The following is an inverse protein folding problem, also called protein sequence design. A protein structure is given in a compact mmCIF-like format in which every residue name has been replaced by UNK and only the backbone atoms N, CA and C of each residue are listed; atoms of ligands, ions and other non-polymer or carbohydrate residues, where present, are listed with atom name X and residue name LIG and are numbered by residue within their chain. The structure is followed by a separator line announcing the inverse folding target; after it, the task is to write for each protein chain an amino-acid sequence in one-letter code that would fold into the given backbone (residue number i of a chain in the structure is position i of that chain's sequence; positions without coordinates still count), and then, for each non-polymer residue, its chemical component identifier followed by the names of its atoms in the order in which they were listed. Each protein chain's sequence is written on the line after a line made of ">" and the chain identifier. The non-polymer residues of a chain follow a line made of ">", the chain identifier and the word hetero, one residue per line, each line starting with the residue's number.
data_IF_005904491010
#
_entry.id   IF_005904491010
#
_cell.length_a   1.000
_cell.length_b   1.000
_cell.length_c   1.000
_cell.angle_alpha   90.00
_cell.angle_beta   90.00
_cell.angle_gamma   90.00
#
_symmetry.space_group_name_H-M   'P 1'
#
loop_
_entity.id
_entity.type
_entity.pdbx_description
1 polymer ?
#
# COMPACT_ATOMS: atom_id res chain seq x y z
N UNK A 1 -1.88 -14.13 -42.30
CA UNK A 1 -0.89 -12.92 -42.80
C UNK A 1 -0.36 -11.96 -41.87
N UNK A 2 0.52 -11.50 -41.35
CA UNK A 2 0.64 -10.73 -39.48
C UNK A 2 0.40 -8.83 -40.56
N UNK A 3 0.30 -8.34 -39.80
CA UNK A 3 0.03 -6.73 -39.51
C UNK A 3 0.57 -6.74 -38.12
N UNK A 4 2.05 -6.63 -38.41
CA UNK A 4 2.95 -6.30 -37.11
C UNK A 4 2.52 -4.88 -36.21
N UNK A 5 1.65 -5.53 -34.92
CA UNK A 5 2.28 -4.52 -33.81
C UNK A 5 3.43 -5.00 -33.70
N UNK A 6 4.39 -3.36 -34.05
CA UNK A 6 5.80 -3.38 -33.59
C UNK A 6 5.46 -2.86 -32.77
N UNK A 7 6.52 -3.62 -31.91
CA UNK A 7 6.63 -3.11 -30.10
C UNK A 7 7.31 -1.90 -30.36
N UNK A 8 6.69 -0.96 -29.76
CA UNK A 8 7.06 0.65 -29.04
C UNK A 8 7.69 -0.01 -28.44
N UNK A 9 9.41 -0.06 -28.58
CA UNK A 9 10.38 0.00 -27.62
C UNK A 9 9.81 0.90 -26.35
N UNK A 10 9.86 0.79 -25.46
CA UNK A 10 9.38 1.35 -24.08
C UNK A 10 11.34 2.04 -23.82
N UNK A 11 11.25 3.37 -23.74
CA UNK A 11 11.96 4.15 -23.71
C UNK A 11 12.07 3.81 -22.56
N UNK A 12 13.66 3.93 -22.02
CA UNK A 12 14.26 3.91 -21.12
C UNK A 12 13.78 4.41 -19.71
N UNK A 13 13.80 5.82 -20.21
CA UNK A 13 12.86 6.80 -19.37
C UNK A 13 11.50 6.29 -19.05
N UNK A 14 10.51 5.73 -19.99
CA UNK A 14 9.02 5.38 -19.80
C UNK A 14 9.23 4.08 -18.60
N UNK A 15 10.09 3.18 -19.03
CA UNK A 15 10.51 1.87 -18.56
C UNK A 15 10.61 2.37 -16.33
N UNK A 16 11.55 3.76 -16.08
CA UNK A 16 12.22 3.89 -15.00
C UNK A 16 10.53 4.63 -14.67
N UNK A 17 10.00 5.66 -15.12
CA UNK A 17 8.38 6.27 -14.81
C UNK A 17 8.15 5.31 -14.19
N UNK A 18 7.66 3.89 -14.94
CA UNK A 18 6.31 2.58 -14.81
C UNK A 18 7.03 1.74 -13.38
N UNK A 19 8.32 1.58 -13.26
CA UNK A 19 8.80 1.54 -11.90
C UNK A 19 8.69 2.42 -10.60
N UNK A 20 9.47 3.79 -11.14
CA UNK A 20 8.69 4.74 -9.97
C UNK A 20 7.25 4.50 -9.97
N UNK A 21 6.22 4.77 -10.64
CA UNK A 21 4.93 4.63 -10.23
C UNK A 21 4.23 3.24 -9.47
N UNK A 22 5.05 2.74 -10.03
CA UNK A 22 4.84 1.00 -9.06
C UNK A 22 5.39 1.40 -7.52
N UNK A 23 6.63 1.85 -7.65
CA UNK A 23 6.92 1.93 -5.92
C UNK A 23 5.86 2.75 -5.42
N UNK A 24 5.55 4.26 -6.48
CA UNK A 24 4.74 5.22 -5.33
C UNK A 24 3.28 4.47 -4.90
N UNK A 25 2.97 3.45 -6.15
CA UNK A 25 1.59 3.21 -5.99
C UNK A 25 1.64 2.31 -4.77
N UNK A 26 2.46 1.07 -4.27
CA UNK A 26 2.61 0.41 -3.17
C UNK A 26 2.87 1.02 -2.32
N UNK A 27 3.50 2.48 -1.90
CA UNK A 27 3.42 2.81 -0.84
C UNK A 27 1.78 3.97 -0.95
N UNK A 28 0.74 3.18 -1.22
CA UNK A 28 -0.71 4.07 -1.03
C UNK A 28 -1.40 5.04 -2.59
N UNK A 29 -0.21 5.42 -3.55
CA UNK A 29 -0.52 6.48 -4.18
C UNK A 29 -0.38 5.72 -5.96
N UNK A 30 -1.53 5.95 -6.33
CA UNK A 30 -1.55 5.36 -7.54
C UNK A 30 -1.45 6.76 -8.96
N UNK A 31 -0.47 6.61 -9.37
CA UNK A 31 -0.22 7.63 -9.97
C UNK A 31 -0.94 7.28 -11.66
N UNK A 32 -1.22 5.98 -11.97
CA UNK A 32 -1.83 5.84 -12.71
C UNK A 32 -3.26 6.25 -13.14
N UNK A 33 -4.39 6.80 -12.13
CA UNK A 33 -5.65 6.89 -11.86
C UNK A 33 -5.44 8.73 -12.49
N UNK A 34 -7.22 9.10 -12.73
CA UNK A 34 -7.15 10.55 -12.61
C UNK A 34 -6.82 11.22 -11.29
N UNK A 35 -6.42 12.59 -12.07
CA UNK A 35 -6.37 13.31 -11.28
C UNK A 35 -6.85 13.68 -9.99
N UNK A 36 -7.94 13.86 -10.03
CA UNK A 36 -8.96 13.89 -8.78
C UNK A 36 -8.83 13.10 -7.89
N UNK A 37 -8.86 11.61 -8.31
CA UNK A 37 -8.42 10.64 -7.52
C UNK A 37 -7.25 10.66 -6.52
N UNK A 38 -6.39 10.72 -7.53
CA UNK A 38 -4.81 11.07 -7.27
C UNK A 38 -4.52 12.42 -5.99
N UNK A 39 -5.43 13.70 -6.70
CA UNK A 39 -5.19 14.07 -5.37
C UNK A 39 -6.24 13.81 -4.27
N UNK A 40 -7.50 13.17 -4.47
CA UNK A 40 -8.06 12.80 -2.99
C UNK A 40 -7.47 12.08 -2.03
N UNK A 41 -6.93 10.79 -2.72
CA UNK A 41 -5.87 9.80 -2.36
C UNK A 41 -5.10 10.60 -0.97
N UNK A 42 -3.71 11.56 -1.86
CA UNK A 42 -3.10 12.68 -1.67
C UNK A 42 -3.71 13.15 -0.36
N UNK A 43 -4.37 13.64 -0.52
CA UNK A 43 -5.02 14.38 0.60
C UNK A 43 -5.25 13.60 1.47
N UNK A 44 -6.16 12.63 1.78
CA UNK A 44 -6.09 11.63 2.80
C UNK A 44 -4.65 11.27 3.13
N UNK A 45 -3.78 10.63 2.37
CA UNK A 45 -2.53 10.96 3.36
C UNK A 45 -2.42 11.73 3.85
N UNK A 46 -1.94 12.93 3.21
CA UNK A 46 -1.27 14.03 4.06
C UNK A 46 -2.14 14.28 5.51
N UNK A 47 -3.70 14.05 5.76
CA UNK A 47 -4.63 14.25 6.50
C UNK A 47 -4.09 13.50 7.65
N UNK A 48 -4.15 11.89 6.91
CA UNK A 48 -3.77 10.80 8.29
C UNK A 48 -2.11 11.29 8.94
N UNK A 49 -1.48 11.49 7.99
CA UNK A 49 0.12 12.02 8.16
C UNK A 49 0.22 12.82 9.32
N UNK A 50 -0.53 13.96 9.45
CA UNK A 50 -0.80 15.38 9.99
C UNK A 50 -1.46 14.98 11.46
N UNK A 51 -2.60 13.82 11.14
CA UNK A 51 -2.66 13.44 12.14
C UNK A 51 -1.83 12.80 13.28
N UNK A 52 -1.13 11.48 12.90
CA UNK A 52 -0.18 11.06 13.07
C UNK A 52 0.75 11.80 13.77
N UNK A 53 1.38 12.83 13.40
CA UNK A 53 2.01 13.53 14.48
C UNK A 53 1.75 14.33 15.36
N UNK A 54 0.18 14.12 15.44
CA UNK A 54 -0.01 14.85 16.91
C UNK A 54 0.05 13.68 17.83
N UNK A 55 -0.14 12.37 17.45
CA UNK A 55 -0.34 11.16 18.10
C UNK A 55 1.02 10.62 18.49
N UNK A 56 2.34 11.02 17.38
CA UNK A 56 3.81 10.72 18.27
C UNK A 56 4.19 11.15 18.73
N UNK A 57 3.58 12.20 19.57
CA UNK A 57 4.65 13.44 20.71
C UNK A 57 4.71 12.68 21.89
N UNK A 58 3.74 11.19 22.56
CA UNK A 58 4.12 10.45 23.32
C UNK A 58 4.13 9.01 22.74
N UNK A 59 4.61 8.01 23.83
CA UNK A 59 4.82 6.71 23.96
C UNK A 59 3.73 6.10 23.39
N UNK A 60 2.51 6.28 24.22
CA UNK A 60 1.48 5.70 24.29
C UNK A 60 0.48 5.94 22.84
N UNK A 61 0.09 7.01 23.05
CA UNK A 61 -0.15 7.69 21.64
C UNK A 61 0.22 7.10 20.56
N UNK A 62 1.79 6.74 20.36
CA UNK A 62 2.18 6.37 19.21
C UNK A 62 1.65 4.93 19.29
N UNK A 63 1.57 4.21 19.82
CA UNK A 63 1.64 2.78 20.08
C UNK A 63 0.29 2.49 20.13
N UNK A 64 -0.80 3.14 20.32
CA UNK A 64 -2.29 3.30 19.95
C UNK A 64 -2.59 3.64 18.47
N UNK A 65 -1.93 4.12 18.36
CA UNK A 65 -2.08 4.66 16.67
C UNK A 65 -1.43 3.46 15.92
N UNK A 66 -0.03 2.92 15.44
CA UNK A 66 0.50 1.28 15.10
C UNK A 66 -0.71 0.42 15.39
N UNK A 67 -0.91 0.35 16.61
CA UNK A 67 -1.73 -0.69 16.58
C UNK A 67 -3.10 -0.95 16.22
N UNK A 68 -4.05 0.50 16.33
CA UNK A 68 -4.96 0.69 15.51
C UNK A 68 -4.86 0.74 14.04
N UNK A 69 -4.04 1.43 13.16
CA UNK A 69 -3.50 0.98 11.95
C UNK A 69 -3.27 -0.47 11.55
N UNK A 70 -2.62 -1.21 12.22
CA UNK A 70 -2.40 -2.44 12.04
C UNK A 70 -3.40 -3.43 12.54
N UNK A 71 -4.45 -3.20 13.30
CA UNK A 71 -5.69 -3.91 13.55
C UNK A 71 -6.69 -3.35 11.74
N UNK A 72 -6.72 -2.54 11.94
CA UNK A 72 -7.73 -1.85 10.41
C UNK A 72 -6.72 -2.86 9.30
N UNK A 73 -5.27 -2.74 9.19
CA UNK A 73 -4.85 -3.29 7.85
C UNK A 73 -5.23 -5.10 7.98
N UNK A 74 -5.07 -5.71 8.47
CA UNK A 74 -5.27 -7.15 9.03
C UNK A 74 -6.23 -7.76 9.16
N UNK A 75 -6.87 -7.38 10.41
CA UNK A 75 -8.19 -7.36 10.88
C UNK A 75 -9.56 -6.94 9.90
N UNK A 76 -8.71 -5.79 9.74
CA UNK A 76 -10.06 -4.57 8.93
C UNK A 76 -10.39 -5.68 7.65
N UNK A 77 -9.64 -5.94 7.15
CA UNK A 77 -9.33 -6.24 5.44
C UNK A 77 -10.34 -7.99 5.95
N UNK A 78 -9.49 -8.67 6.47
CA UNK A 78 -10.67 -10.17 6.66
C UNK A 78 -12.14 -9.66 6.58
N UNK A 79 -12.38 -8.86 7.93
CA UNK A 79 -14.06 -8.11 8.25
C UNK A 79 -14.61 -7.95 6.99
N UNK A 80 -14.08 -6.77 6.16
CA UNK A 80 -14.08 -6.31 5.05
C UNK A 80 -14.75 -7.25 4.09
N UNK A 81 -13.96 -8.28 3.49
CA UNK A 81 -14.16 -9.56 2.62
C UNK A 81 -15.38 -10.15 3.46
N UNK A 82 -15.24 -10.83 4.30
CA UNK A 82 -15.91 -12.13 4.71
C UNK A 82 -17.35 -11.54 5.43
N UNK A 83 -17.32 -10.10 5.66
CA UNK A 83 -18.91 -9.11 5.80
C UNK A 83 -19.32 -9.03 4.84
N UNK A 84 -19.24 -9.17 3.46
CA UNK A 84 -19.61 -8.33 2.49
C UNK A 84 -19.75 -7.02 2.27
N UNK A 85 -18.50 -6.37 3.21
CA UNK A 85 -19.12 -5.10 2.79
C UNK A 85 -18.83 -4.35 1.40
N UNK A 86 -18.15 -4.94 0.24
CA UNK A 86 -18.05 -4.89 -1.03
C UNK A 86 -19.15 -4.54 -1.46
N UNK A 87 -20.36 -5.43 -0.91
CA UNK A 87 -20.91 -5.80 -1.66
C UNK A 87 -22.23 -4.74 -1.64
N UNK A 88 -22.20 -3.73 -0.10
CA UNK A 88 -23.05 -3.14 0.46
C UNK A 88 -22.46 -1.64 -0.42
N UNK A 89 -21.35 -1.74 -0.31
CA UNK A 89 -20.65 -0.11 -1.46
C UNK A 89 -21.04 -0.76 -2.66
N UNK A 90 -21.20 -1.20 -3.54
CA UNK A 90 -21.50 -1.98 -4.84
C UNK A 90 -23.12 -1.88 -5.11
N UNK A 91 -23.91 -1.64 -3.63
CA UNK A 91 -25.16 -1.40 -4.60
C UNK A 91 -25.69 0.02 -3.52
N UNK A 92 -24.63 0.41 -2.71
CA UNK A 92 -25.40 2.03 -2.51
C UNK A 92 -24.66 3.10 -3.38
N UNK A 93 -23.01 2.33 -4.32
CA UNK A 93 -22.41 3.38 -5.27
C UNK A 93 -22.69 3.16 -6.29
N UNK A 94 -22.67 1.85 -6.75
CA UNK A 94 -22.01 1.38 -8.06
C UNK A 94 -20.80 0.52 -7.82
N UNK A 95 -20.67 -0.25 -8.82
CA UNK A 95 -19.18 -1.20 -8.79
C UNK A 95 -18.00 0.12 -9.03
N UNK A 96 -17.83 0.89 -9.86
CA UNK A 96 -17.09 1.90 -10.37
C UNK A 96 -16.30 3.02 -9.39
N UNK A 97 -17.32 3.13 -8.89
CA UNK A 97 -17.71 4.75 -7.81
C UNK A 97 -16.82 3.70 -6.28
N UNK A 98 -17.42 2.87 -6.10
CA UNK A 98 -17.45 1.84 -4.54
C UNK A 98 -15.54 1.79 -4.64
N UNK A 99 -15.01 1.17 -6.11
CA UNK A 99 -13.73 0.75 -6.24
C UNK A 99 -13.01 1.99 -5.95
N UNK A 100 -13.25 3.11 -6.62
CA UNK A 100 -12.33 4.24 -6.62
C UNK A 100 -12.39 4.41 -5.34
N UNK A 101 -13.55 4.73 -4.25
CA UNK A 101 -13.82 5.18 -3.06
C UNK A 101 -12.70 4.19 -2.51
N UNK A 102 -12.76 2.75 -2.26
CA UNK A 102 -12.12 1.32 -2.08
C UNK A 102 -10.36 1.84 -2.13
N UNK A 103 -10.29 2.33 -3.56
CA UNK A 103 -9.06 2.15 -3.72
C UNK A 103 -8.11 3.35 -3.01
N UNK A 104 -8.87 4.29 -3.49
CA UNK A 104 -8.15 5.39 -2.13
C UNK A 104 -8.59 5.07 -1.17
N UNK A 105 -8.97 4.70 -0.07
CA UNK A 105 -8.97 4.15 1.16
C UNK A 105 -8.03 3.43 1.80
N UNK A 106 -8.30 2.23 0.62
CA UNK A 106 -7.06 1.40 0.94
C UNK A 106 -5.46 1.74 0.57
N UNK A 107 -5.00 2.90 -0.56
CA UNK A 107 -3.71 3.73 -0.28
C UNK A 107 -3.65 4.44 0.98
N UNK A 108 -4.37 4.98 1.30
CA UNK A 108 -4.26 6.06 2.79
C UNK A 108 -3.62 4.90 4.08
N UNK A 109 -4.35 3.42 3.72
CA UNK A 109 -4.17 2.35 5.03
C UNK A 109 -2.79 1.57 4.60
N UNK A 110 -2.14 1.60 3.29
CA UNK A 110 -1.17 1.42 2.98
C UNK A 110 0.21 2.38 3.34
N UNK A 111 -0.30 3.56 2.86
CA UNK A 111 0.99 4.59 3.28
C UNK A 111 1.25 4.52 4.77
N UNK A 112 0.02 4.50 5.77
CA UNK A 112 0.05 4.25 7.15
C UNK A 112 0.75 3.23 7.88
N UNK A 113 0.49 2.13 6.83
CA UNK A 113 0.54 0.68 7.69
C UNK A 113 2.70 1.08 7.53
N UNK A 114 3.25 1.59 6.24
CA UNK A 114 4.81 1.80 6.03
C UNK A 114 5.23 2.87 7.58
N UNK A 115 4.48 3.96 7.61
CA UNK A 115 4.55 5.35 8.49
C UNK A 115 4.47 4.25 9.69
N UNK A 116 3.92 3.67 10.20
CA UNK A 116 3.39 3.16 11.66
C UNK A 116 5.38 2.48 11.48
N UNK A 117 5.87 2.00 11.20
CA UNK A 117 7.25 1.30 11.23
C UNK A 117 8.37 2.34 11.44
N UNK A 118 8.17 3.79 11.13
CA UNK A 118 9.06 4.45 11.46
C UNK A 118 8.60 5.07 13.14
N UNK A 119 7.36 5.65 12.84
CA UNK A 119 6.73 5.40 14.61
C UNK A 119 7.45 4.65 15.26
N UNK A 120 7.21 3.48 15.92
CA UNK A 120 8.15 2.39 16.48
C UNK A 120 9.19 2.38 16.15
N UNK A 121 9.79 2.83 15.70
CA UNK A 121 11.13 2.58 15.47
C UNK A 121 11.90 3.70 16.48
N UNK A 122 11.24 5.48 16.25
CA UNK A 122 11.23 5.97 16.93
C UNK A 122 10.93 6.19 18.39
N UNK A 123 10.14 5.55 18.99
CA UNK A 123 9.71 5.37 20.56
C UNK A 123 10.47 4.29 21.06
N UNK A 124 10.40 2.81 20.39
CA UNK A 124 10.71 1.85 20.74
C UNK A 124 12.39 0.89 20.92
N UNK A 125 12.63 1.61 19.81
CA UNK A 125 13.92 1.22 19.47
C UNK A 125 15.29 0.51 20.47
N UNK A 126 15.12 1.80 21.31
CA UNK A 126 15.97 1.77 22.62
C UNK A 126 15.68 0.92 23.90
N UNK A 127 14.50 0.21 23.51
CA UNK A 127 13.60 -0.71 24.56
C UNK A 127 13.61 -2.03 24.28
N UNK A 128 14.59 -2.02 22.84
CA UNK A 128 14.81 -3.50 22.75
C UNK A 128 16.92 -3.43 23.14
N UNK A 129 16.78 -3.84 24.62
CA UNK A 129 18.32 -4.61 25.24
C UNK A 129 18.67 -5.68 24.92
N UNK A 130 18.90 -5.92 23.71
CA UNK A 130 19.50 -7.27 22.87
C UNK A 130 21.22 -7.21 23.18
N UNK A 131 21.90 -8.05 23.61
CA UNK A 131 23.38 -7.87 23.56
C UNK A 131 23.58 -8.27 22.21
N UNK A 132 23.21 -7.74 21.07
CA UNK A 132 23.40 -7.69 19.19
C UNK A 132 24.59 -6.63 18.82
N UNK A 133 25.44 -6.37 18.32
CA UNK A 133 26.17 -5.36 17.95
C UNK A 133 25.18 -4.86 16.87
N UNK A 134 25.21 -3.50 16.59
CA UNK A 134 24.30 -2.28 15.91
C UNK A 134 24.94 -2.70 14.27
N UNK A 135 25.97 -2.98 14.18
CA UNK A 135 26.47 -3.89 12.40
C UNK A 135 25.38 -4.68 12.62
N UNK A 136 25.55 -6.11 13.26
CA UNK A 136 24.37 -7.23 12.78
C UNK A 136 23.03 -7.18 12.59
N UNK A 137 22.65 -5.72 13.23
CA UNK A 137 20.86 -5.79 13.12
C UNK A 137 21.14 -5.20 12.34
N UNK A 138 22.32 -3.91 11.43
CA UNK A 138 21.82 -3.14 10.22
C UNK A 138 21.86 -4.04 8.99
N UNK A 139 22.38 -4.78 9.24
CA UNK A 139 22.90 -6.18 8.37
C UNK A 139 22.14 -6.43 8.31
N UNK A 140 21.24 -7.23 9.00
CA UNK A 140 20.39 -8.21 8.88
C UNK A 140 19.38 -7.32 8.24
N UNK A 141 18.70 -6.23 9.16
CA UNK A 141 17.68 -5.18 8.30
C UNK A 141 17.74 -4.91 7.03
N UNK A 142 19.10 -4.57 6.32
CA UNK A 142 19.32 -4.36 5.14
C UNK A 142 19.09 -5.82 4.48
N UNK A 143 19.39 -6.95 4.83
CA UNK A 143 19.38 -8.08 3.59
C UNK A 143 17.51 -8.35 3.55
N UNK A 144 16.64 -7.98 5.41
CA UNK A 144 15.43 -8.72 5.29
C UNK A 144 14.99 -7.46 4.44
N UNK A 145 15.16 -5.77 4.51
CA UNK A 145 14.55 -4.69 3.58
C UNK A 145 15.01 -5.20 1.99
N UNK A 146 15.72 -5.77 1.11
CA UNK A 146 16.50 -6.06 -0.01
C UNK A 146 15.59 -7.01 -0.44
N UNK A 147 15.81 -8.00 -0.11
CA UNK A 147 14.85 -9.74 -0.05
C UNK A 147 13.13 -8.88 -0.49
N UNK A 148 12.76 -8.18 0.63
CA UNK A 148 11.44 -7.90 0.65
C UNK A 148 11.05 -6.71 -0.14
N UNK A 149 12.02 -6.06 -0.33
CA UNK A 149 11.53 -4.84 -1.34
C UNK A 149 11.65 -5.57 -2.93
N UNK A 150 12.60 -6.32 -3.17
CA UNK A 150 12.54 -6.66 -4.49
C UNK A 150 11.63 -8.02 -4.68
N UNK A 151 10.99 -8.55 -3.73
CA UNK A 151 9.64 -9.63 -3.98
C UNK A 151 8.52 -9.19 -4.25
N UNK A 152 8.48 -8.27 -3.44
CA UNK A 152 7.42 -7.38 -3.68
C UNK A 152 7.12 -6.77 -5.13
N UNK A 153 8.28 -5.64 -4.71
CA UNK A 153 8.13 -5.18 -6.60
C UNK A 153 8.44 -6.28 -7.78
N UNK A 154 8.87 -7.19 -7.76
CA UNK A 154 8.87 -8.25 -8.63
C UNK A 154 7.52 -8.86 -8.50
N UNK A 155 6.80 -9.11 -7.55
CA UNK A 155 5.43 -9.63 -7.83
C UNK A 155 4.92 -8.86 -8.44
N UNK A 156 4.60 -7.77 -7.77
CA UNK A 156 3.46 -6.55 -8.01
C UNK A 156 3.76 -6.23 -9.63
N UNK A 157 5.05 -5.89 -10.14
CA UNK A 157 5.38 -6.00 -11.67
C UNK A 157 5.07 -6.82 -12.86
N UNK A 158 4.81 -8.42 -11.74
CA UNK A 158 4.29 -9.40 -12.65
C UNK A 158 2.93 -9.84 -12.43
N UNK A 159 2.16 -9.41 -11.66
CA UNK A 159 0.22 -9.58 -11.24
C UNK A 159 -0.24 -7.77 -11.60
N UNK A 160 0.60 -6.99 -11.88
CA UNK A 160 0.04 -5.69 -11.73
C UNK A 160 -0.91 -5.28 -10.63
N UNK A 161 -0.57 -3.38 -10.33
CA UNK A 161 -1.29 -3.13 -9.42
C UNK A 161 -2.55 -2.95 -9.24
N UNK A 162 -3.09 -3.34 -9.94
CA UNK A 162 -4.61 -3.43 -9.32
C UNK A 162 -4.90 -5.22 -8.98
N UNK A 163 -4.07 -6.13 -9.10
CA UNK A 163 -3.74 -7.26 -8.36
C UNK A 163 -3.24 -6.87 -6.88
N UNK A 164 -2.41 -6.07 -6.56
CA UNK A 164 -1.36 -5.68 -5.32
C UNK A 164 -2.90 -4.64 -4.94
N UNK A 165 -3.20 -3.85 -5.42
CA UNK A 165 -5.11 -3.69 -4.51
C UNK A 165 -6.73 -4.72 -4.46
N UNK A 166 -6.02 -5.69 -4.32
CA UNK A 166 -7.59 -6.53 -4.63
C UNK A 166 -8.86 -6.05 -5.58
N UNK A 167 -8.28 -5.72 -6.63
CA UNK A 167 -9.30 -5.22 -7.91
C UNK A 167 -10.53 -6.23 -7.64
N UNK A 168 -9.48 -7.46 -8.00
CA UNK A 168 -10.34 -8.72 -8.37
C UNK A 168 -11.50 -9.39 -7.43
N UNK A 169 -11.04 -9.26 -6.02
CA UNK A 169 -11.33 -9.66 -5.06
C UNK A 169 -12.70 -8.94 -4.36
N UNK A 170 -12.28 -7.27 -4.69
CA UNK A 170 -13.37 -6.46 -4.30
C UNK A 170 -14.36 -6.31 -5.63
N UNK A 171 -13.87 -6.82 -6.76
CA UNK A 171 -15.20 -6.52 -8.03
C UNK A 171 -15.72 -7.83 -8.55
N UNK A 172 -15.58 -8.92 -7.45
CA UNK A 172 -16.19 -10.14 -8.01
C UNK A 172 -15.36 -11.05 -8.72
N UNK A 173 -14.30 -10.74 -9.62
CA UNK A 173 -13.55 -10.74 -10.62
C UNK A 173 -12.86 -12.17 -10.53
N UNK A 174 -12.73 -12.54 -9.69
CA UNK A 174 -11.45 -13.32 -9.04
C UNK A 174 -12.05 -15.04 -9.34
N UNK A 175 -11.59 -15.52 -10.66
CA UNK A 175 -12.11 -17.27 -11.27
C UNK A 175 -12.91 -16.25 -12.24
N UNK A 176 -12.99 -15.08 -12.96
CA UNK A 176 -13.11 -15.28 -14.34
C UNK A 176 -12.22 -14.78 -15.53
N UNK A 177 -11.27 -15.49 -15.36
CA UNK A 177 -9.82 -15.11 -15.76
C UNK A 177 -9.42 -16.14 -15.67
N UNK A 178 -9.68 -17.06 -16.83
CA UNK A 178 -8.99 -18.13 -17.49
C UNK A 178 -9.48 -18.42 -18.74
#
# INVERSE_FOLDING_TARGET
>A
MPTNQLGAQETVLQRAFNLVATVVGMCGLRLDRGAFQIGATSLGIALSFFLSLTLITNPEGALVYVVAVWCIYYAGHIIFFKGGLHHLMHARLGRDRAWTVYEAVLGVVYFNQGWCQAIFLQHYADSLDMPISNLLIFLCGAIIFLISTLTKVWATLLVGMDVYYYRDMFLDEAGKGG
#
